data_IF_572251610122
#
_entry.id   IF_572251610122
#
_cell.length_a   1.000
_cell.length_b   1.000
_cell.length_c   1.000
_cell.angle_alpha   90.00
_cell.angle_beta   90.00
_cell.angle_gamma   90.00
#
_symmetry.space_group_name_H-M   'P 1'
#
loop_
_entity.id
_entity.type
_entity.pdbx_description
1 polymer ?
#
# COMPACT_ATOMS: atom_id res chain seq x y z
N UNK A 1 63.09 -18.39 -23.32
CA UNK A 1 64.29 -17.37 -23.73
C UNK A 1 63.25 -16.06 -23.94
N UNK A 2 63.66 -14.76 -23.49
CA UNK A 2 63.02 -13.79 -23.61
C UNK A 2 61.70 -13.15 -23.44
N UNK A 3 61.55 -13.49 -22.30
CA UNK A 3 60.87 -11.86 -21.29
C UNK A 3 60.77 -10.56 -22.17
N UNK A 4 59.92 -9.72 -21.83
CA UNK A 4 59.95 -8.47 -22.05
C UNK A 4 58.92 -7.36 -20.72
N UNK A 5 59.50 -7.36 -19.74
CA UNK A 5 58.90 -6.56 -18.49
C UNK A 5 59.20 -5.19 -19.09
N UNK A 6 57.80 -4.09 -18.79
CA UNK A 6 57.68 -2.79 -19.23
C UNK A 6 57.62 -2.39 -17.73
N UNK A 7 58.32 -1.34 -17.11
CA UNK A 7 58.20 -1.00 -15.77
C UNK A 7 57.81 0.53 -16.27
N UNK A 8 56.97 1.22 -15.20
CA UNK A 8 56.88 2.38 -14.57
C UNK A 8 57.47 3.58 -14.84
N UNK A 9 56.16 4.79 -15.40
CA UNK A 9 56.64 6.24 -14.56
C UNK A 9 55.22 6.17 -13.77
N UNK A 10 55.15 7.28 -12.63
CA UNK A 10 54.64 8.12 -11.93
C UNK A 10 55.11 9.39 -12.27
N UNK A 11 54.33 9.58 -12.57
CA UNK A 11 54.52 11.55 -12.29
C UNK A 11 53.45 12.00 -11.40
N UNK A 12 53.40 12.55 -10.36
CA UNK A 12 52.76 13.55 -8.86
C UNK A 12 52.59 14.82 -9.84
N UNK A 13 51.45 15.81 -9.98
CA UNK A 13 51.55 16.53 -10.35
C UNK A 13 51.08 17.65 -8.86
N UNK A 14 51.71 18.29 -8.27
CA UNK A 14 50.84 19.19 -7.17
C UNK A 14 50.41 20.49 -7.64
N UNK A 15 48.96 20.41 -7.05
CA UNK A 15 48.35 21.78 -7.45
C UNK A 15 47.67 22.39 -5.64
N UNK A 16 48.52 23.63 -5.90
CA UNK A 16 48.68 24.51 -4.52
C UNK A 16 47.16 25.26 -4.15
N UNK A 17 46.59 24.87 -3.10
CA UNK A 17 45.08 25.76 -2.70
C UNK A 17 45.84 27.33 -2.44
N UNK A 18 45.13 27.76 -2.78
CA UNK A 18 44.76 29.46 -2.80
C UNK A 18 43.40 29.71 -2.03
N UNK A 19 43.70 30.41 -0.76
CA UNK A 19 42.40 30.44 -0.37
C UNK A 19 42.75 32.23 -0.18
N UNK A 20 40.99 32.39 -0.12
CA UNK A 20 41.01 33.92 -0.12
C UNK A 20 39.84 34.29 0.09
N UNK A 21 40.59 35.15 1.90
CA UNK A 21 39.50 35.21 2.77
C UNK A 21 39.01 36.93 2.00
N UNK A 22 37.81 37.21 1.92
CA UNK A 22 37.32 38.50 1.99
C UNK A 22 36.22 38.75 3.45
N UNK A 23 36.72 39.79 4.23
CA UNK A 23 35.86 39.72 5.32
C UNK A 23 35.46 41.72 4.86
N UNK A 24 34.20 41.26 5.34
CA UNK A 24 33.30 42.75 5.40
C UNK A 24 32.34 42.89 6.21
N UNK A 25 32.10 43.46 7.47
CA UNK A 25 31.84 44.06 8.31
C UNK A 25 29.58 43.89 8.82
N UNK A 26 29.69 43.40 10.03
CA UNK A 26 28.46 43.47 10.43
C UNK A 26 27.53 44.85 9.72
N UNK A 27 26.39 44.46 10.04
CA UNK A 27 25.31 45.45 11.58
C UNK A 27 23.99 44.76 11.80
N UNK A 28 24.39 44.74 12.82
CA UNK A 28 22.92 44.44 13.83
C UNK A 28 22.27 45.30 14.06
N UNK A 29 20.94 45.57 13.60
CA UNK A 29 19.87 45.97 13.91
C UNK A 29 18.53 45.57 14.09
N UNK A 30 18.20 45.45 15.73
CA UNK A 30 16.89 45.27 16.66
C UNK A 30 17.14 45.81 18.16
N UNK A 31 16.92 46.61 18.40
CA UNK A 31 15.31 46.73 18.75
C UNK A 31 14.22 47.46 18.60
N UNK A 32 13.10 47.16 18.78
CA UNK A 32 11.70 48.18 19.59
C UNK A 32 10.95 47.06 20.44
N UNK A 33 10.47 47.00 21.84
CA UNK A 33 9.60 46.35 22.37
C UNK A 33 9.03 47.70 22.98
N UNK A 34 7.43 47.35 22.60
CA UNK A 34 6.62 48.35 23.44
C UNK A 34 5.85 47.18 24.58
N UNK A 35 6.14 47.47 25.46
CA UNK A 35 5.41 46.89 26.85
C UNK A 35 4.69 47.50 27.07
N UNK A 36 3.48 46.71 27.75
CA UNK A 36 2.36 47.07 29.41
C UNK A 36 0.99 47.67 28.92
N UNK A 37 -0.03 46.16 29.35
CA UNK A 37 -0.63 46.63 30.16
C UNK A 37 -1.60 45.36 30.43
N UNK A 38 -1.15 43.90 31.50
CA UNK A 38 -2.11 43.39 32.34
C UNK A 38 -2.74 44.36 33.45
N UNK A 39 -4.37 44.72 33.16
CA UNK A 39 -4.93 44.95 34.23
C UNK A 39 -6.50 43.72 34.21
N UNK A 40 -6.29 42.73 35.39
CA UNK A 40 -7.13 41.77 35.99
C UNK A 40 -7.66 43.02 36.39
N UNK A 41 -9.20 42.92 36.79
CA UNK A 41 -10.43 43.29 37.07
C UNK A 41 -11.78 42.31 37.44
N UNK A 42 -11.49 41.54 38.63
CA UNK A 42 -13.03 40.91 38.39
C UNK A 42 -13.88 41.68 38.55
N UNK A 43 -15.17 41.34 37.91
CA UNK A 43 -16.64 41.56 38.87
C UNK A 43 -17.37 40.55 37.95
N UNK A 44 -17.95 39.72 39.22
CA UNK A 44 -19.04 38.81 38.93
C UNK A 44 -20.10 39.48 38.63
N UNK A 45 -21.07 39.22 37.61
CA UNK A 45 -22.57 39.13 37.69
C UNK A 45 -22.54 37.81 37.04
N UNK A 46 -23.38 37.26 37.48
CA UNK A 46 -24.85 36.41 36.92
C UNK A 46 -25.42 36.74 36.19
N UNK A 47 -25.99 36.30 35.05
CA UNK A 47 -27.07 36.77 33.99
C UNK A 47 -26.87 35.86 33.03
N UNK A 48 -28.12 34.81 33.74
CA UNK A 48 -28.92 34.06 32.45
C UNK A 48 -29.23 34.41 31.26
N UNK A 49 -28.36 33.92 30.42
CA UNK A 49 -29.40 33.97 29.12
C UNK A 49 -29.17 32.07 28.13
N UNK A 50 -30.32 32.14 28.10
CA UNK A 50 -30.75 31.17 27.20
C UNK A 50 -29.96 30.94 25.65
N UNK A 51 -29.08 30.55 25.42
CA UNK A 51 -28.30 30.02 24.51
C UNK A 51 -29.20 28.57 23.55
N UNK A 52 -29.29 29.01 22.39
CA UNK A 52 -30.77 28.09 21.38
C UNK A 52 -29.57 26.87 21.21
N UNK A 53 -30.25 26.17 21.15
CA UNK A 53 -30.45 24.53 21.16
C UNK A 53 -29.86 24.58 19.28
N UNK A 54 -28.50 24.26 18.99
CA UNK A 54 -28.30 23.79 17.91
C UNK A 54 -28.44 22.37 17.84
N UNK A 55 -29.41 21.57 17.03
CA UNK A 55 -29.93 20.51 16.70
C UNK A 55 -28.87 20.16 15.30
N UNK A 56 -27.26 19.77 15.81
CA UNK A 56 -26.85 18.84 15.06
C UNK A 56 -27.47 17.23 14.80
N UNK A 57 -28.30 17.40 13.50
CA UNK A 57 -29.17 16.20 13.02
C UNK A 57 -27.56 15.57 13.01
N UNK A 58 -27.18 14.20 13.67
CA UNK A 58 -26.30 13.23 13.51
C UNK A 58 -27.20 12.57 12.44
N UNK A 59 -26.08 12.75 11.10
CA UNK A 59 -26.69 11.91 9.84
C UNK A 59 -26.47 10.29 10.46
N UNK A 60 -27.20 9.44 11.06
CA UNK A 60 -27.28 8.27 11.64
C UNK A 60 -26.45 7.61 9.88
N UNK A 61 -25.32 7.39 9.56
CA UNK A 61 -25.12 6.52 8.93
C UNK A 61 -25.08 5.26 9.12
N UNK A 62 -26.37 4.00 8.45
CA UNK A 62 -26.51 2.92 8.35
C UNK A 62 -25.84 2.02 8.15
N UNK A 63 -25.12 1.89 9.66
CA UNK A 63 -24.27 1.18 9.91
C UNK A 63 -25.31 -0.55 9.93
N UNK A 64 -25.54 -1.08 8.53
CA UNK A 64 -25.87 -2.67 9.10
C UNK A 64 -24.69 -3.47 9.67
N UNK A 65 -24.90 -3.33 11.07
CA UNK A 65 -24.54 -3.99 11.80
C UNK A 65 -24.96 -5.54 12.14
N UNK A 66 -24.49 -6.05 10.68
CA UNK A 66 -24.15 -7.40 9.97
C UNK A 66 -23.24 -7.66 10.77
N UNK A 67 -22.81 -8.55 11.83
CA UNK A 67 -21.84 -9.09 11.86
C UNK A 67 -21.54 -10.02 11.00
N UNK A 68 -20.95 -9.44 10.19
CA UNK A 68 -20.37 -9.65 8.81
C UNK A 68 -18.84 -10.85 8.97
N UNK A 69 -19.34 -11.94 9.88
CA UNK A 69 -18.32 -12.70 9.11
C UNK A 69 -18.45 -13.40 8.03
N UNK A 70 -18.14 -13.04 7.15
CA UNK A 70 -17.72 -13.52 5.37
C UNK A 70 -17.48 -15.00 5.99
N UNK A 71 -18.08 -16.14 6.05
CA UNK A 71 -17.52 -17.53 6.23
C UNK A 71 -17.11 -17.91 4.61
N UNK A 72 -16.26 -17.20 4.19
CA UNK A 72 -16.45 -17.60 2.29
C UNK A 72 -15.61 -19.37 2.70
N UNK A 73 -16.09 -19.73 2.05
CA UNK A 73 -15.22 -21.16 1.58
C UNK A 73 -14.48 -21.23 0.86
N UNK A 74 -13.46 -21.79 0.74
CA UNK A 74 -12.27 -21.89 -0.67
C UNK A 74 -12.69 -23.48 -1.40
N UNK A 75 -13.04 -22.78 -2.33
CA UNK A 75 -12.82 -23.91 -3.51
C UNK A 75 -12.64 -24.47 -4.61
N UNK A 76 -11.21 -25.11 -4.76
CA UNK A 76 -10.22 -25.23 -5.48
C UNK A 76 -11.66 -25.84 -6.95
N UNK A 77 -10.67 -25.70 -8.17
CA UNK A 77 -11.31 -26.02 -9.07
C UNK A 77 -9.77 -26.55 -10.15
N UNK A 78 -9.85 -27.68 -10.58
CA UNK A 78 -8.41 -27.85 -11.33
C UNK A 78 -7.46 -28.74 -10.58
N UNK A 79 -6.60 -28.98 -10.85
CA UNK A 79 -5.27 -29.58 -10.00
C UNK A 79 -4.33 -28.19 -10.04
N UNK A 80 -3.51 -28.52 -8.27
CA UNK A 80 -2.55 -27.25 -8.37
C UNK A 80 -1.70 -27.24 -9.18
N UNK A 81 -0.76 -26.08 -9.85
CA UNK A 81 0.06 -26.19 -10.94
C UNK A 81 -0.06 -26.73 -12.24
N UNK A 82 -1.78 -26.31 -12.92
CA UNK A 82 -1.72 -26.20 -13.63
C UNK A 82 -2.41 -25.10 -14.48
N UNK A 83 -2.73 -24.98 -15.74
CA UNK A 83 -3.47 -23.51 -16.17
C UNK A 83 -4.61 -23.26 -15.97
N UNK A 84 -5.35 -24.66 -15.75
CA UNK A 84 -6.65 -24.89 -15.45
C UNK A 84 -7.10 -24.49 -13.93
N UNK A 85 -6.46 -24.43 -13.31
CA UNK A 85 -6.78 -24.14 -11.49
C UNK A 85 -6.68 -22.76 -11.25
N UNK A 86 -7.76 -22.84 -10.60
CA UNK A 86 -8.98 -22.17 -10.26
C UNK A 86 -9.31 -21.92 -8.39
N UNK A 87 -8.82 -20.89 -7.90
CA UNK A 87 -9.50 -20.94 -6.39
C UNK A 87 -10.65 -19.31 -6.40
N UNK A 88 -11.99 -20.65 -6.58
CA UNK A 88 -12.87 -19.94 -5.81
C UNK A 88 -13.34 -19.28 -4.78
N UNK A 89 -14.35 -18.40 -4.43
CA UNK A 89 -14.67 -18.41 -3.21
C UNK A 89 -16.50 -18.43 -2.87
N UNK A 90 -17.17 -19.56 -1.97
CA UNK A 90 -17.79 -19.39 -1.83
C UNK A 90 -18.83 -19.14 -0.44
N UNK A 91 -19.74 -18.33 -0.68
CA UNK A 91 -20.50 -17.90 0.47
C UNK A 91 -21.29 -19.29 1.50
N UNK A 92 -22.16 -19.15 2.28
CA UNK A 92 -22.58 -19.82 2.87
C UNK A 92 -23.45 -20.68 2.20
N UNK A 93 -23.75 -20.46 1.45
CA UNK A 93 -25.51 -21.32 0.38
C UNK A 93 -24.50 -21.98 -0.67
N UNK A 94 -23.06 -21.71 -0.75
CA UNK A 94 -22.47 -22.46 -1.89
C UNK A 94 -22.59 -21.76 -3.21
N UNK A 95 -22.85 -20.52 -3.01
CA UNK A 95 -22.79 -19.57 -4.51
C UNK A 95 -21.68 -19.20 -3.98
N UNK A 96 -21.34 -19.08 -5.77
CA UNK A 96 -19.75 -18.15 -6.11
C UNK A 96 -19.87 -16.94 -5.61
N UNK A 97 -18.83 -16.30 -5.07
CA UNK A 97 -18.57 -14.88 -5.05
C UNK A 97 -17.33 -14.42 -5.17
N UNK A 98 -17.61 -13.41 -5.92
CA UNK A 98 -16.19 -12.54 -6.08
C UNK A 98 -15.43 -12.02 -5.03
N UNK A 99 -14.07 -12.77 -5.16
CA UNK A 99 -13.09 -12.19 -4.06
C UNK A 99 -12.60 -10.64 -4.05
N UNK A 100 -12.84 -10.03 -5.09
CA UNK A 100 -12.08 -8.10 -5.98
C UNK A 100 -13.92 -7.87 -5.33
N UNK A 101 -15.04 -7.95 -5.99
CA UNK A 101 -16.38 -7.35 -6.25
C UNK A 101 -17.02 -7.71 -4.75
N UNK A 102 -17.70 -8.86 -4.45
CA UNK A 102 -18.85 -9.06 -3.07
C UNK A 102 -18.24 -9.12 -1.80
N UNK A 103 -16.53 -9.54 -1.42
CA UNK A 103 -16.20 -9.44 -0.46
C UNK A 103 -15.92 -7.73 0.05
N UNK A 104 -16.72 -7.30 1.30
CA UNK A 104 -16.86 -5.91 1.45
C UNK A 104 -15.64 -5.25 1.88
N UNK A 105 -14.87 -4.30 1.70
CA UNK A 105 -13.48 -3.55 1.57
C UNK A 105 -13.73 -3.44 3.21
N UNK A 106 -14.76 -2.87 3.40
CA UNK A 106 -14.68 -1.96 5.47
C UNK A 106 -15.33 -2.91 5.94
N UNK A 107 -14.70 -3.22 7.57
CA UNK A 107 -15.25 -3.77 8.66
C UNK A 107 -15.87 -3.16 9.53
N UNK A 108 -15.64 -1.69 9.69
CA UNK A 108 -15.06 -0.88 10.70
C UNK A 108 -14.27 -0.42 11.09
N UNK A 109 -14.17 0.90 11.89
CA UNK A 109 -13.33 1.39 12.92
C UNK A 109 -11.79 1.14 12.10
N UNK A 110 -11.43 1.62 10.74
CA UNK A 110 -10.28 1.11 10.53
C UNK A 110 -9.81 -0.40 10.28
N UNK A 111 -10.49 -1.35 9.83
CA UNK A 111 -10.37 -2.77 10.01
C UNK A 111 -10.92 -2.90 8.58
N UNK A 112 -10.27 -3.77 7.64
CA UNK A 112 -10.54 -4.17 6.86
C UNK A 112 -10.44 -5.62 6.22
N UNK A 113 -11.17 -5.96 5.08
CA UNK A 113 -10.59 -7.35 4.42
C UNK A 113 -9.25 -7.23 3.75
N UNK A 114 -8.75 -8.39 3.96
CA UNK A 114 -7.80 -8.43 2.99
C UNK A 114 -7.77 -10.06 2.17
N UNK A 115 -7.51 -10.28 0.89
CA UNK A 115 -7.57 -11.60 0.57
C UNK A 115 -5.98 -11.83 0.38
N UNK A 116 -5.59 -13.09 0.61
CA UNK A 116 -4.10 -13.52 0.63
C UNK A 116 -4.06 -14.67 -0.94
N UNK A 117 -3.53 -14.01 -1.87
CA UNK A 117 -3.51 -14.50 -2.86
C UNK A 117 -2.29 -15.29 -2.95
N UNK A 118 -0.66 -15.02 -2.43
CA UNK A 118 0.13 -15.77 -2.50
C UNK A 118 0.33 -15.55 -0.86
N UNK A 119 0.14 -16.86 -0.47
CA UNK A 119 0.84 -17.08 0.73
C UNK A 119 2.13 -16.62 1.35
N UNK A 120 2.68 -16.19 2.35
CA UNK A 120 3.97 -15.96 2.75
C UNK A 120 5.19 -17.44 2.23
N UNK A 121 6.30 -16.84 2.07
CA UNK A 121 6.97 -17.92 2.17
C UNK A 121 6.89 -18.86 1.02
N UNK A 122 6.30 -18.34 0.14
CA UNK A 122 6.06 -18.59 -1.77
C UNK A 122 5.75 -18.09 -2.62
N UNK A 123 6.13 -18.73 -4.04
CA UNK A 123 6.82 -18.50 -5.07
C UNK A 123 5.59 -18.18 -6.14
N UNK A 124 4.61 -19.16 -5.93
CA UNK A 124 3.82 -18.86 -7.60
C UNK A 124 2.70 -17.63 -7.47
N UNK A 125 2.86 -16.78 -8.53
CA UNK A 125 2.55 -15.72 -8.65
C UNK A 125 0.75 -15.90 -8.75
N UNK A 126 0.26 -16.19 -7.68
CA UNK A 126 -1.56 -16.06 -7.66
C UNK A 126 -1.72 -14.79 -7.91
N UNK A 127 -2.97 -14.32 -8.44
CA UNK A 127 -3.47 -13.23 -8.39
C UNK A 127 -5.19 -13.04 -8.86
N UNK A 128 -5.61 -12.63 -8.88
CA UNK A 128 -7.20 -12.46 -8.95
C UNK A 128 -7.43 -12.71 -10.63
N UNK A 129 -7.98 -13.35 -10.90
CA UNK A 129 -8.37 -13.04 -12.42
C UNK A 129 -9.36 -11.79 -12.85
N UNK A 130 -9.34 -10.53 -12.76
CA UNK A 130 -10.06 -9.62 -13.20
C UNK A 130 -10.65 -9.70 -14.44
N UNK A 131 -10.61 -10.77 -15.23
CA UNK A 131 -11.04 -11.06 -16.58
C UNK A 131 -12.07 -12.25 -16.72
N UNK A 132 -12.19 -12.56 -15.71
CA UNK A 132 -13.22 -13.56 -15.39
C UNK A 132 -13.88 -14.05 -14.52
N UNK A 133 -15.64 -14.23 -15.07
CA UNK A 133 -16.37 -14.40 -13.99
C UNK A 133 -16.28 -14.96 -12.73
N UNK A 134 -16.66 -14.60 -11.50
CA UNK A 134 -16.46 -14.14 -10.05
C UNK A 134 -15.19 -14.43 -9.84
N UNK A 135 -14.39 -13.53 -10.76
CA UNK A 135 -12.91 -13.33 -10.61
C UNK A 135 -12.12 -14.05 -9.79
N UNK A 136 -11.97 -15.73 -10.02
CA UNK A 136 -11.34 -16.63 -9.27
C UNK A 136 -9.67 -16.21 -8.66
N UNK A 137 -8.82 -16.80 -7.94
CA UNK A 137 -7.61 -16.65 -8.19
C UNK A 137 -7.04 -17.99 -9.14
N UNK A 138 -5.97 -17.37 -9.66
CA UNK A 138 -5.25 -17.89 -10.76
C UNK A 138 -4.23 -18.07 -10.99
N UNK A 139 -3.22 -18.48 -11.19
CA UNK A 139 -1.60 -18.42 -11.23
C UNK A 139 -1.40 -17.45 -12.71
N UNK A 140 -0.51 -16.58 -12.78
CA UNK A 140 -0.11 -15.83 -13.61
C UNK A 140 0.60 -16.45 -14.79
N UNK A 141 0.65 -16.32 -16.26
CA UNK A 141 1.03 -16.91 -17.21
C UNK A 141 2.15 -15.91 -18.16
N UNK A 142 3.25 -16.35 -18.36
CA UNK A 142 4.44 -16.29 -19.04
C UNK A 142 4.50 -16.68 -19.99
N UNK A 143 4.37 -16.40 -21.12
CA UNK A 143 4.92 -17.42 -22.29
C UNK A 143 4.52 -18.61 -22.24
N UNK A 144 2.98 -18.52 -22.06
CA UNK A 144 2.06 -19.77 -22.15
C UNK A 144 2.48 -20.97 -20.79
N UNK A 145 3.56 -20.51 -19.47
CA UNK A 145 3.61 -21.39 -18.93
C UNK A 145 3.40 -20.45 -17.62
N UNK A 146 3.17 -21.32 -16.71
CA UNK A 146 2.85 -21.07 -15.17
C UNK A 146 4.61 -19.70 -14.41
N UNK A 147 3.72 -18.79 -14.16
CA UNK A 147 4.86 -17.77 -13.60
C UNK A 147 4.94 -17.98 -12.26
N UNK A 148 6.37 -18.11 -12.04
CA UNK A 148 6.77 -17.68 -10.11
C UNK A 148 7.45 -16.67 -10.05
N UNK A 149 7.50 -16.20 -8.70
CA UNK A 149 8.98 -15.31 -8.63
C UNK A 149 10.29 -16.16 -8.70
N UNK A 150 11.15 -15.43 -8.50
CA UNK A 150 12.20 -15.61 -9.09
C UNK A 150 12.96 -16.39 -7.26
N UNK A 151 12.62 -15.03 -6.54
CA UNK A 151 12.40 -15.45 -4.86
C UNK A 151 11.22 -15.83 -4.36
N UNK A 152 10.58 -16.32 -3.00
CA UNK A 152 9.59 -15.92 -2.47
C UNK A 152 9.37 -14.82 -1.99
N UNK A 153 8.21 -14.58 -1.72
CA UNK A 153 7.35 -13.05 -1.03
C UNK A 153 7.33 -13.54 0.65
N UNK A 154 8.29 -12.97 1.29
CA UNK A 154 8.14 -13.22 2.59
C UNK A 154 7.23 -13.00 3.59
N UNK A 155 6.04 -12.84 3.12
CA UNK A 155 4.94 -12.11 3.28
C UNK A 155 3.90 -12.59 2.78
N UNK A 156 2.45 -12.63 3.38
CA UNK A 156 1.35 -13.15 2.51
C UNK A 156 0.83 -11.83 1.83
N UNK A 157 0.50 -12.11 0.91
CA UNK A 157 0.60 -10.82 -0.50
C UNK A 157 -1.05 -10.65 -0.96
N UNK A 158 -1.64 -9.93 -1.41
CA UNK A 158 -2.63 -10.04 -2.50
C UNK A 158 -3.54 -8.83 -1.89
N UNK A 159 -4.73 -8.78 -2.37
CA UNK A 159 -5.32 -7.54 -2.49
C UNK A 159 -6.20 -6.82 -1.69
N UNK A 160 -6.84 -5.51 -1.38
CA UNK A 160 -8.12 -5.08 -0.91
C UNK A 160 -9.27 -5.41 -1.77
N UNK A 161 -10.42 -6.01 -1.32
CA UNK A 161 -11.49 -6.13 -2.05
C UNK A 161 -11.94 -4.65 -2.33
N UNK A 162 -12.80 -4.43 -3.26
CA UNK A 162 -13.60 -3.52 -3.59
C UNK A 162 -12.49 -2.13 -4.15
N UNK A 163 -11.54 -2.19 -4.42
CA UNK A 163 -10.44 -0.84 -4.86
C UNK A 163 -10.10 -1.41 -6.08
N UNK A 164 -10.03 -0.36 -6.93
CA UNK A 164 -9.34 -0.29 -8.35
C UNK A 164 -8.35 0.75 -8.68
N UNK A 165 -7.59 0.67 -9.33
CA UNK A 165 -6.36 1.30 -9.76
C UNK A 165 -6.42 1.94 -10.99
N UNK A 166 -7.73 2.57 -10.85
CA UNK A 166 -7.93 3.32 -12.44
C UNK A 166 -7.05 3.97 -13.13
N UNK A 167 -6.58 3.26 -14.47
CA UNK A 167 -5.90 3.58 -15.31
C UNK A 167 -5.88 4.85 -16.25
N UNK A 168 -6.84 5.52 -15.83
CA UNK A 168 -7.28 6.75 -16.69
C UNK A 168 -6.95 8.13 -15.82
N UNK A 169 -6.59 8.20 -14.50
CA UNK A 169 -6.51 9.26 -13.99
C UNK A 169 -4.57 8.94 -13.55
N UNK A 170 -3.80 10.13 -13.84
CA UNK A 170 -2.59 10.53 -13.68
C UNK A 170 -2.68 10.83 -11.58
N UNK A 171 -1.95 9.98 -11.24
CA UNK A 171 -1.81 10.19 -9.50
C UNK A 171 -0.53 11.66 -9.64
N UNK A 172 -1.36 12.84 -8.97
CA UNK A 172 -0.29 13.66 -9.00
C UNK A 172 0.93 14.05 -8.03
N UNK A 173 0.20 13.13 -6.52
CA UNK A 173 1.57 13.04 -6.09
C UNK A 173 2.76 11.70 -6.06
N UNK A 174 2.64 11.36 -7.18
CA UNK A 174 3.67 10.40 -7.89
C UNK A 174 3.56 10.70 -9.05
N UNK A 175 4.50 11.86 -9.18
CA UNK A 175 5.12 11.71 -10.82
C UNK A 175 4.07 12.16 -12.52
N UNK A 176 2.89 12.22 -11.50
CA UNK A 176 1.52 11.95 -12.58
C UNK A 176 1.57 10.17 -13.68
N UNK A 177 2.07 9.37 -12.99
CA UNK A 177 1.51 8.14 -13.08
C UNK A 177 0.14 7.48 -12.82
N UNK A 178 -0.23 6.79 -13.80
CA UNK A 178 -1.56 5.85 -14.12
C UNK A 178 -1.43 4.60 -13.35
N UNK A 179 -2.53 4.19 -12.67
CA UNK A 179 -2.73 2.98 -12.07
C UNK A 179 -2.34 1.95 -12.89
N UNK A 180 -2.76 0.53 -12.66
CA UNK A 180 -2.03 -0.71 -13.23
C UNK A 180 -3.22 -1.47 -13.71
N UNK A 181 -4.45 -0.46 -13.56
CA UNK A 181 -5.73 -1.39 -13.40
C UNK A 181 -6.16 -2.76 -12.94
N UNK A 182 -5.42 -2.79 -11.76
CA UNK A 182 -6.00 -3.92 -10.83
C UNK A 182 -6.12 -3.19 -9.42
N UNK A 183 -7.03 -4.25 -8.09
CA UNK A 183 -7.24 -3.68 -7.21
C UNK A 183 -6.22 -3.27 -6.04
N UNK A 184 -6.54 -2.66 -5.43
CA UNK A 184 -4.46 -2.55 -4.60
C UNK A 184 -4.26 -3.59 -4.10
N UNK A 185 -2.76 -3.59 -3.83
CA UNK A 185 -2.12 -4.71 -3.16
C UNK A 185 -1.75 -4.38 -2.02
N UNK A 186 -1.38 -5.84 -1.40
CA UNK A 186 -1.57 -5.67 0.32
C UNK A 186 -0.39 -6.51 0.90
N UNK A 187 0.92 -5.65 1.06
CA UNK A 187 1.52 -6.81 1.74
C UNK A 187 1.73 -7.20 3.59
N UNK A 188 1.06 -8.60 4.11
CA UNK A 188 0.46 -8.48 5.33
C UNK A 188 1.62 -8.92 6.03
N UNK A 189 2.07 -8.06 7.23
CA UNK A 189 3.54 -8.52 7.73
C UNK A 189 3.82 -9.16 9.13
N UNK A 190 2.27 -10.03 9.05
CA UNK A 190 2.25 -10.83 10.83
C UNK A 190 3.14 -12.21 10.69
N UNK A 191 3.56 -12.63 11.37
CA UNK A 191 3.70 -14.01 11.65
C UNK A 191 3.30 -15.02 11.01
N UNK A 192 2.21 -15.63 11.01
CA UNK A 192 1.28 -16.65 10.48
C UNK A 192 1.09 -16.56 8.63
N UNK A 193 1.56 -17.57 8.35
CA UNK A 193 1.17 -17.90 6.67
C UNK A 193 0.23 -18.23 6.64
N UNK A 194 -0.72 -17.64 5.87
CA UNK A 194 -2.08 -17.77 4.91
C UNK A 194 -2.17 -18.85 4.33
N UNK A 195 -3.32 -18.99 3.53
CA UNK A 195 -3.63 -19.51 2.09
C UNK A 195 -4.30 -18.76 1.22
N UNK A 196 -4.36 -19.56 -0.18
CA UNK A 196 -5.05 -18.67 -0.89
C UNK A 196 -6.67 -18.99 -0.88
N UNK A 197 -6.83 -17.57 -1.48
CA UNK A 197 -8.46 -17.38 -0.91
C UNK A 197 -8.76 -16.88 0.35
N UNK A 198 -7.97 -16.94 1.35
CA UNK A 198 -8.07 -16.91 2.58
C UNK A 198 -8.39 -15.49 3.24
N UNK A 199 -9.92 -15.01 4.08
CA UNK A 199 -9.88 -13.63 4.22
C UNK A 199 -9.58 -13.14 5.60
N UNK A 200 -8.45 -12.66 5.73
CA UNK A 200 -7.96 -12.08 7.03
C UNK A 200 -8.21 -10.30 7.31
N UNK A 201 -9.34 -9.67 8.92
CA UNK A 201 -8.70 -8.93 9.11
C UNK A 201 -7.56 -8.17 9.18
N UNK A 202 -7.13 -6.91 8.27
CA UNK A 202 -6.16 -5.91 8.59
C UNK A 202 -6.44 -4.69 9.21
N UNK A 203 -5.24 -4.26 9.64
CA UNK A 203 -5.39 -2.46 9.61
C UNK A 203 -4.29 -2.09 8.81
N UNK A 204 -4.23 -1.29 7.99
CA UNK A 204 -3.07 -0.50 7.52
C UNK A 204 -2.19 0.22 8.38
N UNK A 205 -0.92 0.06 7.90
CA UNK A 205 0.16 0.83 8.82
C UNK A 205 1.05 1.90 7.76
N UNK A 206 0.81 2.15 7.03
CA UNK A 206 1.38 2.32 5.70
C UNK A 206 1.08 2.27 4.04
N UNK A 207 1.95 3.06 2.74
CA UNK A 207 1.86 2.67 1.72
C UNK A 207 3.08 2.97 1.17
N UNK A 208 3.61 1.94 -0.03
CA UNK A 208 4.65 2.46 -0.76
C UNK A 208 3.99 2.44 -2.50
N UNK A 209 4.73 3.50 -2.58
CA UNK A 209 4.55 3.76 -4.54
C UNK A 209 5.04 2.89 -5.48
N UNK A 210 5.07 2.12 -5.70
CA UNK A 210 5.55 1.65 -6.84
C UNK A 210 5.52 1.78 -8.02
N UNK A 211 6.57 2.19 -8.84
CA UNK A 211 6.35 2.54 -10.36
C UNK A 211 7.13 0.92 -10.91
N UNK A 212 5.74 0.17 -11.39
CA UNK A 212 5.68 -0.81 -12.28
C UNK A 212 5.95 -0.97 -13.78
N UNK A 213 7.49 -0.80 -13.96
CA UNK A 213 7.19 -0.57 -15.87
C UNK A 213 6.18 0.61 -16.49
N UNK A 214 6.09 1.75 -15.44
CA UNK A 214 5.78 2.67 -15.77
C UNK A 214 4.19 3.32 -15.45
N UNK A 215 3.87 2.11 -14.72
CA UNK A 215 1.97 1.95 -14.00
C UNK A 215 2.74 2.22 -12.62
N UNK A 216 1.56 3.01 -11.87
CA UNK A 216 1.27 3.24 -10.42
C UNK A 216 1.45 1.69 -10.06
N UNK A 217 1.69 1.73 -9.03
CA UNK A 217 1.11 0.14 -8.08
C UNK A 217 1.45 0.46 -6.54
N UNK A 218 0.40 0.56 -5.89
CA UNK A 218 0.05 0.86 -4.41
C UNK A 218 0.64 -0.40 -3.64
N UNK A 219 1.43 -0.53 -2.79
CA UNK A 219 1.87 -2.01 -1.86
C UNK A 219 1.29 -1.35 -0.89
N UNK A 220 0.17 -1.90 0.11
CA UNK A 220 -0.47 -1.45 1.77
C UNK A 220 0.24 -2.40 2.03
N UNK A 221 0.80 -1.71 3.21
CA UNK A 221 1.72 -2.44 4.38
C UNK A 221 0.62 -2.60 5.31
N UNK A 222 0.28 -3.95 6.06
CA UNK A 222 -0.87 -4.34 6.80
C UNK A 222 -0.83 -5.15 7.49
N UNK A 223 -1.28 -5.36 9.06
CA UNK A 223 -0.97 -6.09 9.78
C UNK A 223 -2.44 -6.97 10.30
N UNK A 224 -2.47 -8.68 10.02
CA UNK A 224 -3.82 -9.04 11.11
C UNK A 224 -3.57 -8.87 12.19
N UNK A 225 -5.31 -8.38 12.32
CA UNK A 225 -5.79 -8.33 13.34
C UNK A 225 -5.50 -9.53 14.62
N UNK A 226 -5.31 -10.61 13.60
CA UNK A 226 -4.46 -11.97 14.97
C UNK A 226 -3.53 -12.21 15.17
N UNK A 227 -2.71 -11.17 14.89
CA UNK A 227 -1.45 -11.37 14.76
C UNK A 227 -0.87 -10.65 16.52
N UNK A 228 0.34 -11.52 17.37
CA UNK A 228 -0.19 -11.20 18.34
C UNK A 228 0.66 -9.71 18.83
N UNK A 229 1.21 -9.13 17.80
CA UNK A 229 1.88 -8.05 17.54
C UNK A 229 0.77 -6.62 17.20
N UNK A 230 -0.56 -7.13 16.92
CA UNK A 230 -1.27 -6.31 16.46
C UNK A 230 -1.66 -5.00 17.11
N UNK A 231 -1.41 -5.15 18.57
CA UNK A 231 -1.78 -3.77 19.27
C UNK A 231 -0.67 -3.24 19.29
N UNK A 232 0.14 -3.05 18.88
CA UNK A 232 1.69 -2.91 19.37
C UNK A 232 2.07 -2.09 17.93
N UNK A 233 1.37 -2.21 16.96
CA UNK A 233 1.83 -1.40 15.74
C UNK A 233 0.37 -0.63 14.76
N UNK A 234 0.32 0.88 14.72
CA UNK A 234 -0.33 1.12 14.08
C UNK A 234 -0.12 2.28 13.42
N UNK A 235 1.14 2.48 12.96
CA UNK A 235 1.30 3.50 11.94
C UNK A 235 3.03 3.07 11.52
N UNK A 236 3.63 3.48 10.64
CA UNK A 236 4.59 3.10 9.80
C UNK A 236 6.03 2.94 11.32
N UNK A 237 6.31 3.86 11.48
CA UNK A 237 6.77 3.90 12.93
C UNK A 237 6.71 3.21 13.68
N UNK A 238 5.56 2.49 14.41
CA UNK A 238 6.23 1.16 15.06
C UNK A 238 6.07 0.04 14.31
N UNK A 239 6.25 0.01 12.64
CA UNK A 239 6.90 -1.23 12.23
C UNK A 239 8.59 -1.71 12.34
N UNK A 240 8.47 0.14 12.29
CA UNK A 240 10.58 -0.34 11.96
C UNK A 240 10.86 -0.46 13.95
N UNK A 241 10.07 0.09 14.79
CA UNK A 241 10.23 -0.74 16.12
C UNK A 241 10.11 -1.86 16.16
N UNK A 242 9.30 -2.91 15.67
CA UNK A 242 8.47 -4.02 16.29
C UNK A 242 8.98 -5.36 15.43
N UNK A 243 8.88 -4.67 13.75
CA UNK A 243 9.15 -5.70 12.54
C UNK A 243 10.90 -4.80 12.17
N UNK A 244 11.77 -4.43 12.70
CA UNK A 244 12.74 -3.84 12.43
C UNK A 244 13.69 -4.12 10.92
N UNK A 245 13.59 -3.48 9.82
CA UNK A 245 14.15 -3.54 8.59
C UNK A 245 12.96 -3.95 7.38
N UNK A 246 11.84 -4.53 8.09
CA UNK A 246 10.54 -5.15 7.16
C UNK A 246 10.49 -4.34 6.09
N UNK A 247 10.26 -2.82 6.28
CA UNK A 247 9.46 -1.95 5.50
C UNK A 247 10.82 -1.97 3.81
N UNK A 248 12.14 -2.07 4.50
CA UNK A 248 13.38 -1.69 3.44
C UNK A 248 13.33 -3.23 2.88
N UNK A 249 13.31 -4.45 3.58
CA UNK A 249 12.92 -5.56 2.59
C UNK A 249 11.89 -5.57 1.68
N UNK A 250 11.05 -5.52 2.06
CA UNK A 250 9.55 -5.43 1.25
C UNK A 250 9.86 -4.10 0.06
N UNK A 251 10.61 -3.06 0.38
CA UNK A 251 10.73 -2.15 -0.96
C UNK A 251 11.85 -2.96 -1.68
N UNK A 252 12.65 -3.46 -1.17
CA UNK A 252 14.13 -4.00 -1.73
C UNK A 252 13.40 -5.08 -2.99
N UNK A 253 13.06 -5.87 -2.08
CA UNK A 253 12.29 -7.19 -3.07
C UNK A 253 11.53 -6.88 -3.86
N UNK A 254 10.37 -5.72 -3.81
CA UNK A 254 9.68 -5.30 -5.00
C UNK A 254 10.34 -4.42 -6.08
N UNK A 255 11.59 -3.89 -5.38
CA UNK A 255 12.29 -3.26 -6.78
C UNK A 255 13.05 -4.29 -7.42
N UNK A 256 13.76 -5.31 -6.66
CA UNK A 256 14.65 -6.50 -7.11
C UNK A 256 14.15 -7.48 -8.23
N UNK A 257 12.56 -7.84 -7.79
CA UNK A 257 12.13 -9.15 -8.04
C UNK A 257 12.30 -9.47 -9.90
N UNK A 258 12.09 -8.12 -10.65
CA UNK A 258 12.29 -8.54 -12.36
C UNK A 258 13.67 -8.72 -13.00
N UNK A 259 14.58 -8.18 -11.95
CA UNK A 259 16.03 -8.14 -12.10
C UNK A 259 16.55 -9.93 -12.51
N UNK A 260 15.86 -10.98 -12.08
CA UNK A 260 16.33 -12.40 -12.86
C UNK A 260 15.72 -12.61 -14.26
N UNK A 261 14.69 -11.54 -14.57
CA UNK A 261 13.92 -11.44 -15.66
C UNK A 261 14.37 -10.81 -16.80
N UNK A 262 15.74 -10.13 -16.56
CA UNK A 262 16.70 -9.14 -17.38
C UNK A 262 15.59 -7.82 -17.85
N UNK A 263 14.80 -7.60 -16.46
CA UNK A 263 14.06 -6.15 -16.61
C UNK A 263 14.93 -4.88 -15.21
N UNK A 264 15.24 -4.05 -15.57
CA UNK A 264 15.29 -3.07 -14.72
C UNK A 264 14.55 -2.98 -13.20
N UNK A 265 15.54 -2.49 -12.02
CA UNK A 265 14.94 -2.33 -11.15
C UNK A 265 13.61 -1.46 -11.19
N UNK A 266 12.31 -1.96 -10.41
CA UNK A 266 11.58 -0.99 -10.61
C UNK A 266 11.91 0.30 -9.40
N UNK A 267 11.34 1.50 -9.52
CA UNK A 267 11.09 2.40 -8.96
C UNK A 267 10.17 2.46 -7.97
N UNK A 268 10.34 3.79 -7.37
CA UNK A 268 9.55 4.27 -5.89
C UNK A 268 9.16 5.53 -5.88
N UNK A 269 7.59 6.10 -5.90
CA UNK A 269 7.46 7.69 -5.78
C UNK A 269 7.95 7.98 -3.85
N UNK A 270 7.21 9.01 -3.84
CA UNK A 270 7.14 9.55 -2.34
C UNK A 270 8.30 9.54 -1.70
N UNK A 271 9.87 9.72 -2.11
CA UNK A 271 10.95 9.83 -1.92
C UNK A 271 11.66 8.31 -1.68
N UNK A 272 10.98 6.84 -2.38
CA UNK A 272 11.17 5.71 -2.08
C UNK A 272 10.90 5.18 -0.38
N UNK A 273 10.38 6.00 0.14
CA UNK A 273 9.83 5.56 1.50
C UNK A 273 8.10 4.92 1.79
N UNK A 274 8.31 4.36 3.07
CA UNK A 274 6.83 4.48 3.00
C UNK A 274 5.80 5.36 3.47
N UNK A 275 4.93 5.71 3.00
CA UNK A 275 4.32 7.27 3.78
C UNK A 275 3.04 6.25 4.71
N UNK A 276 3.14 7.10 6.01
CA UNK A 276 2.09 6.63 6.88
C UNK A 276 0.66 6.33 6.90
N UNK A 277 0.37 5.86 7.96
CA UNK A 277 -1.02 5.27 7.70
C UNK A 277 -2.32 6.09 7.40
N UNK A 278 -2.40 7.48 7.59
CA UNK A 278 -2.92 8.37 6.95
C UNK A 278 -3.01 8.68 5.88
N UNK A 279 -1.93 8.35 5.33
CA UNK A 279 -1.77 8.42 3.60
C UNK A 279 -2.46 6.79 2.85
N UNK A 280 -2.02 6.19 3.89
CA UNK A 280 -2.63 4.42 3.54
C UNK A 280 -4.04 4.52 2.94
N UNK A 281 -4.23 5.32 3.80
CA UNK A 281 -6.47 5.01 4.42
C UNK A 281 -6.39 6.48 3.07
N UNK A 282 -5.90 6.95 2.74
CA UNK A 282 -6.40 7.68 1.25
C UNK A 282 -6.19 7.41 0.06
N UNK A 283 -5.02 6.58 -0.03
CA UNK A 283 -5.02 5.45 -1.56
C UNK A 283 -6.01 4.50 -1.52
N UNK A 284 -6.43 3.52 -0.45
CA UNK A 284 -7.49 2.95 -0.26
C UNK A 284 -8.79 3.31 -0.38
N UNK A 285 -9.45 5.06 -0.19
CA UNK A 285 -10.37 5.57 -0.42
C UNK A 285 -10.49 6.19 -1.68
N UNK A 286 -9.46 6.59 -2.50
CA UNK A 286 -9.30 7.36 -3.63
C UNK A 286 -9.65 5.67 -4.07
N UNK A 287 -8.62 4.26 -4.30
CA UNK A 287 -9.32 3.56 -5.56
C UNK A 287 -10.65 2.45 -4.98
N UNK A 288 -11.27 2.57 -4.21
CA UNK A 288 -12.54 2.38 -3.42
C UNK A 288 -13.40 3.02 -4.39
N UNK A 289 -13.24 4.40 -4.21
CA UNK A 289 -14.17 5.50 -4.99
C UNK A 289 -14.00 5.05 -6.78
N UNK A 290 -12.95 4.76 -7.04
CA UNK A 290 -12.95 4.36 -8.35
C UNK A 290 -13.84 2.92 -8.51
N UNK A 291 -13.25 2.23 -7.98
CA UNK A 291 -13.89 0.90 -7.72
C UNK A 291 -15.79 1.06 -7.89
N UNK A 292 -15.96 1.68 -6.64
CA UNK A 292 -17.36 1.98 -6.98
C UNK A 292 -17.78 3.05 -8.51
N UNK A 293 -17.16 3.47 -8.66
CA UNK A 293 -17.50 4.52 -10.38
C UNK A 293 -17.43 3.47 -11.80
N UNK A 294 -16.22 2.35 -11.14
CA UNK A 294 -16.31 0.94 -12.30
C UNK A 294 -17.92 0.08 -12.63
N UNK A 295 -17.85 -0.46 -11.01
CA UNK A 295 -18.90 -1.13 -10.71
C UNK A 295 -20.38 -0.12 -10.95
N UNK A 296 -20.76 0.91 -11.27
CA UNK A 296 -21.70 2.19 -11.52
C UNK A 296 -21.65 1.82 -12.97
N UNK A 297 -20.63 1.52 -13.62
CA UNK A 297 -20.23 1.57 -14.90
C UNK A 297 -20.69 3.27 -15.41
N UNK A 298 -20.19 4.15 -14.67
CA UNK A 298 -19.41 5.52 -15.02
C UNK A 298 -18.01 5.80 -15.23
N UNK A 299 -17.23 4.32 -15.53
CA UNK A 299 -16.17 4.28 -16.50
C UNK A 299 -16.05 2.96 -17.34
N UNK A 300 -15.94 2.63 -18.53
CA UNK A 300 -16.06 1.71 -18.96
C UNK A 300 -14.87 0.85 -18.19
N UNK A 301 -15.24 -0.74 -18.32
CA UNK A 301 -14.76 -2.01 -17.55
C UNK A 301 -13.69 -2.05 -18.66
N UNK A 302 -13.65 -2.06 -19.81
CA UNK A 302 -12.82 -2.68 -21.09
C UNK A 302 -12.82 -4.15 -20.92
N UNK A 303 -11.93 -5.20 -20.43
CA UNK A 303 -11.63 -6.58 -20.43
C UNK A 303 -12.38 -7.00 -18.83
N UNK A 304 -12.64 -6.27 -18.17
CA UNK A 304 -12.44 -6.05 -16.47
C UNK A 304 -13.85 -6.74 -16.44
N UNK A 305 -14.11 -8.17 -15.95
CA UNK A 305 -15.47 -9.08 -15.31
C UNK A 305 -15.64 -8.07 -14.36
N UNK A 306 -17.27 -7.73 -13.88
CA UNK A 306 -17.90 -6.88 -12.96
C UNK A 306 -19.02 -7.86 -12.43
N UNK A 307 -18.49 -9.05 -12.63
CA UNK A 307 -19.48 -10.34 -11.89
C UNK A 307 -18.71 -11.20 -11.84
#
# INVERSE_FOLDING_TARGET
MATTTTTRVIAAANYSITSSATSLFLKKKSPVALALKQRSFFHNLNTSLSKPSISITSKRFFTCKAIYKPQVQIKEEGQPETLDYRVFLLDNSGKKVSPWHDIPLHLGDGVFNFIVEIPKETSAKMEVATDEPYTPIKQDTKKGKLRYYPYNINWNYGLLPQTWEDPSFANPDVDGSFGDNDPVDVVEIGESQGKIGQVLKVKPLGALAMIDEGELDWKIIAISLDDPKASLVNDVGDVEIHFPGTLTAIRDWFRDYKIPDGKPANKFGLGNKAANKDYALKVITETNESWAKLMKRSIPAGELSLV
#
